data_IF_392094927066
#
_entry.id   IF_392094927066
#
_cell.length_a   1.000
_cell.length_b   1.000
_cell.length_c   1.000
_cell.angle_alpha   90.00
_cell.angle_beta   90.00
_cell.angle_gamma   90.00
#
_symmetry.space_group_name_H-M   'P 1'
#
loop_
_entity.id
_entity.type
_entity.pdbx_description
1 polymer ?
#
# COMPACT_ATOMS: atom_id res chain seq x y z
N UNK A 1 -14.76 -8.97 -19.33
CA UNK A 1 -13.58 -8.00 -18.94
C UNK A 1 -12.69 -7.69 -17.32
N UNK A 2 -11.68 -8.06 -16.97
CA UNK A 2 -11.17 -7.28 -15.98
C UNK A 2 -10.79 -6.30 -15.74
N UNK A 3 -11.42 -5.45 -15.29
CA UNK A 3 -11.39 -3.77 -14.77
C UNK A 3 -10.25 -3.60 -13.76
N UNK A 4 -8.95 -3.49 -14.53
CA UNK A 4 -8.03 -2.57 -14.07
C UNK A 4 -8.10 -1.69 -13.26
N UNK A 5 -8.70 -1.14 -11.73
CA UNK A 5 -9.13 -0.15 -11.48
C UNK A 5 -6.94 0.43 -10.65
N UNK A 6 -6.90 1.32 -10.82
CA UNK A 6 -6.07 2.25 -10.50
C UNK A 6 -6.59 3.60 -9.04
N UNK A 7 -6.22 3.48 -8.28
CA UNK A 7 -6.43 4.39 -6.89
C UNK A 7 -4.86 5.53 -7.05
N UNK A 8 -5.15 6.56 -7.35
CA UNK A 8 -3.82 7.39 -7.04
C UNK A 8 -3.78 8.28 -5.84
N UNK A 9 -3.27 8.32 -4.70
CA UNK A 9 -3.21 9.04 -3.09
C UNK A 9 -1.64 9.08 -2.91
N UNK A 10 -1.98 9.93 -1.79
CA UNK A 10 -0.49 9.50 -0.65
C UNK A 10 -0.76 9.15 0.66
N UNK A 11 0.61 8.30 0.91
CA UNK A 11 0.11 7.55 2.49
C UNK A 11 -0.36 9.14 3.35
N UNK A 12 -1.39 8.61 4.27
CA UNK A 12 -1.88 9.59 5.30
C UNK A 12 -0.78 9.22 6.89
N UNK A 13 0.20 10.48 6.69
CA UNK A 13 1.02 10.43 7.54
C UNK A 13 2.71 9.57 7.10
N UNK A 14 3.18 9.37 8.00
CA UNK A 14 4.69 9.09 7.47
C UNK A 14 5.23 7.38 7.51
N UNK A 15 5.59 6.91 6.41
CA UNK A 15 6.01 5.56 6.36
C UNK A 15 7.39 5.26 6.05
N UNK A 16 7.39 4.00 7.44
CA UNK A 16 9.24 3.91 7.43
C UNK A 16 9.37 2.55 6.62
N UNK A 17 8.13 1.71 6.24
CA UNK A 17 8.00 0.48 5.19
C UNK A 17 7.58 -0.73 6.11
N UNK A 18 7.87 -1.98 5.44
CA UNK A 18 6.66 -3.20 6.01
C UNK A 18 7.70 -3.65 7.29
N UNK A 19 6.56 -4.17 8.29
CA UNK A 19 7.05 -4.80 8.91
C UNK A 19 6.12 -6.08 9.24
N UNK A 20 5.45 -6.95 8.28
CA UNK A 20 4.71 -7.72 8.22
C UNK A 20 3.03 -7.70 8.41
N UNK A 21 2.84 -6.51 8.71
CA UNK A 21 1.50 -6.21 9.58
C UNK A 21 1.46 -4.78 9.37
N UNK A 22 1.64 -3.89 8.43
CA UNK A 22 1.71 -2.89 8.49
C UNK A 22 0.12 -2.71 7.62
N UNK A 23 -0.63 -1.49 8.10
CA UNK A 23 -1.54 -1.34 7.86
C UNK A 23 -1.09 0.10 7.55
N UNK A 24 -1.66 0.19 5.96
CA UNK A 24 -1.31 1.75 5.41
C UNK A 24 -2.90 2.49 5.07
N UNK A 25 -2.84 3.29 6.02
CA UNK A 25 -3.74 4.44 5.62
C UNK A 25 -4.06 5.41 4.13
N UNK A 26 -4.22 5.62 3.13
CA UNK A 26 -4.03 6.33 2.30
C UNK A 26 -5.32 7.77 3.02
N UNK A 27 -5.20 9.07 2.32
CA UNK A 27 -5.63 10.12 2.36
C UNK A 27 -6.97 10.11 1.54
N UNK A 28 -6.95 9.59 0.51
CA UNK A 28 -8.37 9.17 0.33
C UNK A 28 -9.96 8.83 1.52
N UNK A 29 -8.87 8.54 2.57
CA UNK A 29 -9.63 7.29 3.58
C UNK A 29 -9.75 5.98 3.43
N UNK A 30 -9.34 5.33 2.05
CA UNK A 30 -9.36 3.89 1.88
C UNK A 30 -8.02 3.38 3.11
N UNK A 31 -7.65 2.38 3.96
CA UNK A 31 -7.18 1.28 4.35
C UNK A 31 -6.53 0.16 3.90
N UNK A 32 -5.33 -0.21 4.17
CA UNK A 32 -5.01 -1.38 2.80
C UNK A 32 -4.03 -1.79 4.45
N UNK A 33 -4.37 -3.42 4.16
CA UNK A 33 -2.87 -4.38 5.26
C UNK A 33 -2.28 -5.23 4.05
N UNK A 34 -0.56 -5.32 4.55
CA UNK A 34 0.03 -5.71 4.04
C UNK A 34 -0.30 -7.19 4.00
N UNK A 35 -0.44 -7.97 2.73
CA UNK A 35 -1.18 -8.99 2.42
C UNK A 35 0.01 -10.10 2.73
N UNK A 36 1.25 -10.21 2.32
CA UNK A 36 2.28 -11.19 2.77
C UNK A 36 2.87 -10.82 4.01
N UNK A 37 3.04 -11.36 5.28
CA UNK A 37 3.93 -10.80 6.65
C UNK A 37 5.09 -10.97 6.47
N UNK A 38 5.60 -11.68 5.27
CA UNK A 38 7.06 -12.12 4.84
C UNK A 38 7.67 -10.73 4.01
N UNK A 39 7.01 -9.58 3.49
CA UNK A 39 7.22 -8.70 2.82
C UNK A 39 8.07 -7.72 4.12
N UNK A 40 9.25 -7.45 4.02
CA UNK A 40 10.06 -6.68 4.80
C UNK A 40 10.43 -5.69 3.98
N UNK A 41 10.61 -4.14 4.44
CA UNK A 41 11.54 -3.05 3.85
C UNK A 41 11.54 -2.32 4.97
N UNK A 42 12.70 -1.22 5.00
CA UNK A 42 13.22 -0.74 5.95
C UNK A 42 13.76 0.47 4.92
N UNK A 43 13.15 1.57 5.22
CA UNK A 43 13.87 3.01 4.56
C UNK A 43 13.65 3.83 5.55
N UNK A 44 14.31 5.17 5.78
CA UNK A 44 13.82 6.46 5.86
C UNK A 44 12.13 6.73 6.34
N UNK A 45 11.82 7.07 7.16
CA UNK A 45 10.59 7.36 7.48
C UNK A 45 10.31 8.21 6.23
N UNK A 46 9.38 8.29 5.07
CA UNK A 46 9.16 9.61 4.52
C UNK A 46 8.31 9.90 4.86
N UNK A 47 7.77 11.57 4.44
CA UNK A 47 6.19 11.82 4.82
C UNK A 47 5.41 11.92 4.02
N UNK A 48 4.25 11.23 3.84
CA UNK A 48 3.07 11.53 2.89
C UNK A 48 3.48 11.54 1.37
N UNK A 49 4.25 10.06 1.52
CA UNK A 49 4.54 10.06 0.72
C UNK A 49 3.92 9.16 -0.63
N UNK A 50 4.19 9.66 -1.73
CA UNK A 50 3.11 9.31 -3.72
C UNK A 50 2.77 7.41 -2.70
N UNK A 51 1.29 7.52 -2.84
CA UNK A 51 0.99 5.54 -3.09
C UNK A 51 0.21 5.62 -4.33
N UNK A 52 -0.10 4.08 -5.03
CA UNK A 52 -1.18 4.29 -5.78
C UNK A 52 -1.34 2.95 -5.25
N UNK A 53 -2.82 2.28 -5.76
CA UNK A 53 -3.12 0.92 -5.74
C UNK A 53 -3.50 0.12 -6.48
N UNK A 54 -3.27 -0.78 -7.23
CA UNK A 54 -3.21 -1.62 -8.33
C UNK A 54 -4.37 -2.39 -8.40
N UNK A 55 -5.50 -2.44 -8.91
CA UNK A 55 -6.41 -4.00 -8.59
C UNK A 55 -6.19 -4.52 -9.86
N UNK A 56 -5.36 -6.18 -9.98
CA UNK A 56 -5.18 -6.47 -10.90
C UNK A 56 -6.29 -8.41 -11.10
N UNK A 57 -5.81 -9.08 -11.83
CA UNK A 57 -6.74 -10.46 -11.58
C UNK A 57 -5.87 -11.14 -10.38
N UNK A 58 -4.67 -11.01 -9.36
CA UNK A 58 -4.28 -11.79 -8.97
C UNK A 58 -4.38 -10.85 -7.31
N UNK A 59 -5.30 -9.81 -7.28
CA UNK A 59 -5.53 -9.04 -5.62
C UNK A 59 -4.86 -7.77 -6.27
N UNK A 60 -4.57 -7.10 -4.73
CA UNK A 60 -4.08 -5.87 -5.18
C UNK A 60 -2.86 -5.57 -4.86
N UNK A 61 -2.49 -4.78 -5.42
CA UNK A 61 -0.68 -4.43 -5.77
C UNK A 61 -1.01 -2.86 -4.90
N UNK A 62 0.33 -2.86 -4.31
CA UNK A 62 0.35 -1.33 -3.55
C UNK A 62 1.94 -1.02 -4.02
N UNK A 63 2.00 0.21 -4.57
CA UNK A 63 3.24 0.96 -4.39
C UNK A 63 3.73 2.06 -4.27
N UNK A 64 4.75 2.38 -3.00
CA UNK A 64 5.00 3.33 -1.80
C UNK A 64 6.02 3.74 -3.15
N UNK A 65 6.35 5.66 -3.34
CA UNK A 65 7.40 6.32 -3.63
C UNK A 65 8.63 5.52 -2.53
N UNK A 66 9.73 5.29 -3.50
CA UNK A 66 10.92 4.31 -2.64
C UNK A 66 11.13 3.12 -2.07
N UNK A 67 9.58 2.43 -1.86
CA UNK A 67 9.47 0.90 -1.77
C UNK A 67 9.23 -0.15 -2.81
N UNK A 68 9.66 -1.17 -3.24
CA UNK A 68 9.91 -1.84 -3.91
C UNK A 68 7.54 -2.37 -4.32
N UNK A 69 7.17 -2.80 -5.06
CA UNK A 69 5.68 -3.32 -5.35
C UNK A 69 5.56 -4.48 -4.17
N UNK A 70 4.57 -4.12 -3.17
CA UNK A 70 3.69 -5.30 -2.41
C UNK A 70 2.26 -5.20 -2.67
N UNK A 71 2.06 -6.95 -2.07
CA UNK A 71 0.69 -7.32 -1.62
C UNK A 71 -0.14 -6.80 -0.90
N UNK A 72 -1.76 -6.07 -0.95
CA UNK A 72 -2.09 -5.56 -0.38
C UNK A 72 -3.54 -6.16 0.11
N UNK A 73 -4.01 -6.35 1.29
CA UNK A 73 -5.61 -6.77 1.29
C UNK A 73 -6.68 -5.58 1.31
N UNK A 74 -7.38 -5.21 0.87
CA UNK A 74 -8.32 -4.11 1.78
C UNK A 74 -8.68 -4.32 3.32
N UNK A 75 -8.79 -3.33 3.81
CA UNK A 75 -9.28 -3.48 5.50
C UNK A 75 -10.32 -2.83 5.03
N UNK A 76 -11.62 -4.20 5.47
CA UNK A 76 -12.84 -3.36 5.75
C UNK A 76 -13.41 -2.79 7.19
N UNK A 77 -13.73 -1.69 7.30
CA UNK A 77 -14.81 -1.56 8.54
C UNK A 77 -15.72 -1.99 8.74
#
# INVERSE_FOLDING_TARGET
KAKMDLIVSRVNGSFGGLRGRTVIELEDGTAWKQANAEDRFRGSPVDHPGAAVIHGIFGYKMRVEGVPEFYVDPVRK
#
